data_IF_685139091746
#
_entry.id   IF_685139091746
#
_cell.length_a   1.000
_cell.length_b   1.000
_cell.length_c   1.000
_cell.angle_alpha   90.00
_cell.angle_beta   90.00
_cell.angle_gamma   90.00
#
_symmetry.space_group_name_H-M   'P 1'
#
loop_
_entity.id
_entity.type
_entity.pdbx_description
1 polymer ?
#
# COMPACT_ATOMS: atom_id res chain seq x y z
N UNK A 1 -10.51 21.96 -13.64
CA UNK A 1 -11.08 21.45 -14.52
C UNK A 1 -12.39 22.63 -15.16
N UNK A 2 -12.91 22.35 -16.40
CA UNK A 2 -13.75 23.33 -17.22
C UNK A 2 -15.36 22.58 -16.92
N UNK A 3 -14.89 21.08 -16.91
CA UNK A 3 -16.27 20.34 -16.70
C UNK A 3 -15.80 19.20 -15.80
N UNK A 4 -16.82 18.49 -14.73
CA UNK A 4 -16.68 17.77 -13.76
C UNK A 4 -17.73 16.49 -13.65
N UNK A 5 -17.37 15.09 -13.91
CA UNK A 5 -18.41 14.39 -13.67
C UNK A 5 -18.11 13.38 -12.15
N UNK A 6 -18.99 13.38 -11.48
CA UNK A 6 -18.80 12.51 -10.82
C UNK A 6 -19.91 11.01 -10.40
N UNK A 7 -18.50 10.09 -10.38
CA UNK A 7 -19.50 8.86 -9.94
C UNK A 7 -19.86 8.39 -8.82
N UNK A 8 -20.47 7.49 -8.87
CA UNK A 8 -20.89 7.35 -7.37
C UNK A 8 -22.20 6.39 -7.03
N UNK A 9 -23.36 6.51 -6.01
CA UNK A 9 -22.73 7.17 -5.02
C UNK A 9 -21.63 6.18 -4.17
N UNK A 10 -21.15 4.86 -4.29
CA UNK A 10 -20.28 4.44 -3.67
C UNK A 10 -19.53 3.35 -4.57
N UNK A 11 -18.88 2.79 -4.17
CA UNK A 11 -17.87 1.27 -5.21
C UNK A 11 -18.98 0.58 -5.50
N UNK A 12 -18.31 -0.31 -6.39
CA UNK A 12 -18.87 -1.68 -6.82
C UNK A 12 -20.51 -1.76 -7.02
N UNK A 13 -21.31 -2.60 -6.84
CA UNK A 13 -22.66 -2.91 -7.17
C UNK A 13 -23.80 -1.45 -6.50
N UNK A 14 -22.82 -0.90 -5.52
CA UNK A 14 -23.85 0.61 -5.07
C UNK A 14 -23.47 1.25 -5.29
N UNK A 15 -22.36 1.14 -6.98
CA UNK A 15 -22.06 2.19 -8.00
C UNK A 15 -22.42 2.61 -8.84
N UNK A 16 -21.90 3.13 -9.70
CA UNK A 16 -21.83 2.99 -11.60
C UNK A 16 -22.98 4.40 -11.91
N UNK A 17 -23.44 5.50 -11.30
CA UNK A 17 -24.39 6.15 -11.29
C UNK A 17 -23.38 7.56 -11.84
N UNK A 18 -23.89 8.49 -12.64
CA UNK A 18 -23.13 9.50 -12.80
C UNK A 18 -24.00 10.34 -11.47
N UNK A 19 -23.33 10.65 -10.62
CA UNK A 19 -24.22 11.49 -9.31
C UNK A 19 -24.50 12.57 -9.33
N UNK A 20 -23.47 13.31 -10.20
CA UNK A 20 -22.99 15.02 -10.98
C UNK A 20 -22.40 15.06 -12.35
N UNK A 21 -22.78 16.03 -12.95
CA UNK A 21 -22.06 16.53 -14.38
C UNK A 21 -22.53 17.96 -14.54
N UNK A 22 -21.13 18.97 -14.93
CA UNK A 22 -21.24 20.21 -14.79
C UNK A 22 -20.09 21.00 -14.15
N UNK A 23 -19.79 22.33 -14.12
CA UNK A 23 -18.90 22.54 -14.34
C UNK A 23 -18.61 22.68 -12.10
N UNK A 24 -17.36 22.97 -11.97
CA UNK A 24 -16.74 23.06 -11.08
C UNK A 24 -17.65 23.77 -9.77
N UNK A 25 -18.17 25.06 -10.31
CA UNK A 25 -18.90 25.47 -9.39
C UNK A 25 -20.34 24.94 -9.12
N UNK A 26 -20.93 24.39 -10.32
CA UNK A 26 -22.02 23.72 -9.90
C UNK A 26 -21.58 22.56 -9.12
N UNK A 27 -21.01 22.07 -9.17
CA UNK A 27 -20.49 20.83 -8.25
C UNK A 27 -20.44 21.10 -6.80
N UNK A 28 -20.26 22.36 -6.53
CA UNK A 28 -19.70 22.56 -4.94
C UNK A 28 -21.43 22.75 -4.40
N UNK A 29 -22.13 23.06 -4.98
CA UNK A 29 -23.92 23.23 -4.69
C UNK A 29 -24.46 22.04 -4.44
N UNK A 30 -23.91 20.96 -4.70
CA UNK A 30 -24.18 19.22 -4.68
C UNK A 30 -24.24 19.12 -2.97
N UNK A 31 -24.70 18.03 -2.77
CA UNK A 31 -24.08 17.19 -1.59
C UNK A 31 -23.50 15.74 -2.17
N UNK A 32 -22.91 15.49 -3.21
CA UNK A 32 -22.16 14.35 -3.63
C UNK A 32 -21.11 14.26 -2.44
N UNK A 33 -20.65 12.71 -2.24
CA UNK A 33 -19.12 12.80 -1.42
C UNK A 33 -18.61 13.77 -1.93
N UNK A 34 -18.00 13.65 -2.61
CA UNK A 34 -16.62 14.67 -3.57
C UNK A 34 -16.70 16.09 -3.17
N UNK A 35 -18.09 16.70 -3.48
CA UNK A 35 -18.85 18.17 -2.95
C UNK A 35 -18.32 18.32 -1.49
N UNK A 36 -18.29 16.71 -0.50
CA UNK A 36 -18.56 17.11 0.76
C UNK A 36 -17.05 17.64 0.81
N UNK A 37 -16.38 16.70 0.71
CA UNK A 37 -14.83 17.11 0.49
C UNK A 37 -14.00 18.52 0.37
N UNK A 38 -14.51 19.22 -0.76
CA UNK A 38 -14.48 20.36 -1.41
C UNK A 38 -14.79 21.39 -0.35
N UNK A 39 -16.29 21.17 -0.07
CA UNK A 39 -16.62 22.34 0.80
C UNK A 39 -16.26 22.32 2.38
N UNK A 40 -14.97 21.23 2.74
CA UNK A 40 -14.71 21.12 3.86
C UNK A 40 -15.72 20.37 5.09
N UNK A 41 -17.41 20.51 4.43
CA UNK A 41 -17.82 19.17 5.12
C UNK A 41 -17.24 18.10 5.84
N UNK A 42 -16.47 16.73 4.89
CA UNK A 42 -15.83 16.02 5.06
C UNK A 42 -14.06 16.33 5.18
N UNK A 43 -13.19 16.19 5.86
CA UNK A 43 -12.22 16.39 6.06
C UNK A 43 -11.25 15.24 6.37
N UNK A 44 -10.22 15.04 6.08
CA UNK A 44 -9.07 14.17 6.30
C UNK A 44 -8.54 14.34 7.73
N UNK A 45 -8.56 14.07 9.17
CA UNK A 45 -8.19 14.74 10.21
C UNK A 45 -6.78 14.42 10.42
N UNK A 46 -6.25 15.77 10.94
CA UNK A 46 -5.08 15.73 11.11
C UNK A 46 -5.05 15.35 12.80
N UNK A 47 -3.90 14.88 13.00
CA UNK A 47 -3.27 14.03 14.31
C UNK A 47 -3.13 15.01 14.85
N UNK A 48 -3.53 15.19 16.29
CA UNK A 48 -3.09 16.35 17.04
C UNK A 48 -1.78 16.00 18.02
N UNK A 49 -1.56 14.71 17.76
CA UNK A 49 -0.58 14.13 18.44
C UNK A 49 0.55 12.98 17.16
N UNK A 50 1.93 13.36 16.93
CA UNK A 50 2.64 12.33 16.10
C UNK A 50 2.88 11.49 17.18
N UNK A 51 3.26 10.35 16.65
CA UNK A 51 3.94 9.26 17.16
C UNK A 51 5.39 9.17 17.62
N UNK A 52 6.18 9.52 19.01
CA UNK A 52 7.55 9.55 19.93
C UNK A 52 8.20 8.54 18.54
N UNK A 53 8.22 7.45 18.72
CA UNK A 53 8.29 6.57 18.06
C UNK A 53 9.23 5.56 19.30
N UNK A 54 10.14 4.77 18.86
CA UNK A 54 10.75 3.92 19.55
C UNK A 54 12.23 3.97 20.23
N UNK A 55 12.68 5.41 19.60
CA UNK A 55 14.28 5.80 19.56
C UNK A 55 14.94 4.98 18.99
N UNK A 56 14.87 4.07 18.19
CA UNK A 56 15.38 3.23 17.55
C UNK A 56 15.45 3.78 15.60
N UNK A 57 16.40 3.10 14.87
CA UNK A 57 16.55 4.15 14.05
C UNK A 57 17.44 2.71 12.78
N UNK A 58 16.95 2.95 11.56
CA UNK A 58 17.70 2.41 10.34
C UNK A 58 18.12 3.78 9.45
N UNK A 59 19.77 3.44 9.46
CA UNK A 59 20.75 4.78 8.86
C UNK A 59 20.98 3.87 7.40
N UNK A 60 20.72 4.96 6.23
CA UNK A 60 21.42 4.35 5.27
C UNK A 60 22.56 5.31 4.87
N UNK A 61 23.79 5.20 4.63
CA UNK A 61 24.90 5.97 4.44
C UNK A 61 25.64 5.78 3.22
N UNK A 62 25.68 7.27 2.72
CA UNK A 62 26.45 7.40 1.42
C UNK A 62 25.56 7.09 0.19
N UNK A 63 24.46 7.41 0.65
CA UNK A 63 23.36 6.62 -1.01
C UNK A 63 23.45 7.29 -2.51
N UNK A 64 24.26 6.77 -3.28
CA UNK A 64 24.94 7.29 -4.68
C UNK A 64 23.95 6.67 -6.30
N UNK A 65 23.18 5.87 -5.53
CA UNK A 65 22.52 5.33 -6.67
C UNK A 65 21.68 6.26 -7.65
N UNK A 66 21.55 6.32 -9.33
CA UNK A 66 20.96 6.69 -10.01
C UNK A 66 21.76 8.38 -9.92
N UNK A 67 20.72 9.55 -9.67
CA UNK A 67 20.89 10.56 -8.94
C UNK A 67 21.08 11.17 -7.42
N UNK A 68 20.97 9.93 -6.84
CA UNK A 68 21.41 10.76 -5.46
C UNK A 68 22.71 11.17 -5.39
N UNK A 69 23.12 12.51 -4.19
CA UNK A 69 24.09 12.92 -4.16
C UNK A 69 24.49 12.49 -2.88
N UNK A 70 25.13 11.27 -2.95
CA UNK A 70 25.59 10.95 -1.69
C UNK A 70 24.99 11.20 -0.20
N UNK A 71 23.74 10.39 -0.78
CA UNK A 71 22.78 11.05 1.18
C UNK A 71 22.88 10.11 1.82
N UNK A 72 22.96 10.84 3.26
CA UNK A 72 22.95 9.69 4.09
C UNK A 72 21.59 10.08 5.00
N UNK A 73 20.53 9.10 5.42
CA UNK A 73 18.93 9.35 5.83
C UNK A 73 19.09 8.33 7.12
N UNK A 74 18.52 8.74 7.89
CA UNK A 74 17.74 7.96 9.00
C UNK A 74 16.27 7.72 8.92
N UNK A 75 15.57 6.80 9.17
CA UNK A 75 14.65 6.22 9.43
C UNK A 75 14.35 5.72 10.50
N UNK A 76 13.46 6.74 11.55
CA UNK A 76 13.24 6.32 12.72
C UNK A 76 11.97 5.59 13.38
N UNK A 77 12.39 4.54 13.71
CA UNK A 77 11.33 3.40 13.90
C UNK A 77 10.28 3.60 14.58
N UNK A 78 9.02 2.93 14.80
CA UNK A 78 7.71 3.44 15.26
C UNK A 78 6.82 4.26 14.89
N UNK A 79 7.31 5.05 13.47
CA UNK A 79 7.29 5.98 13.02
C UNK A 79 6.11 6.14 11.91
N UNK A 80 5.40 6.91 11.61
CA UNK A 80 4.49 6.62 10.41
C UNK A 80 5.78 7.81 9.29
N UNK A 81 6.28 7.27 8.47
CA UNK A 81 7.28 8.09 7.56
C UNK A 81 7.07 7.90 6.32
N UNK A 82 7.11 9.26 5.89
CA UNK A 82 6.68 9.63 4.89
C UNK A 82 8.05 10.39 3.80
N UNK A 83 8.43 9.48 2.48
CA UNK A 83 9.01 10.45 1.84
C UNK A 83 8.80 11.00 0.68
N UNK A 84 9.09 12.17 0.20
CA UNK A 84 8.11 13.40 0.12
C UNK A 84 9.41 14.16 -0.83
N UNK A 85 8.73 14.67 -2.36
CA UNK A 85 9.67 15.40 -3.60
C UNK A 85 9.26 15.11 -4.87
N UNK A 86 9.77 16.10 -5.40
CA UNK A 86 9.00 16.40 -6.49
C UNK A 86 9.29 14.99 -7.68
N UNK A 87 8.99 14.94 -8.96
CA UNK A 87 8.82 13.86 -9.61
C UNK A 87 10.36 13.88 -10.01
N UNK A 88 11.13 12.08 -9.87
CA UNK A 88 12.47 12.59 -10.50
C UNK A 88 13.56 12.75 -9.37
N UNK A 89 13.19 13.24 -8.36
CA UNK A 89 13.63 13.75 -6.69
C UNK A 89 14.79 12.37 -6.53
N UNK A 90 15.04 11.37 -6.66
CA UNK A 90 15.17 10.57 -6.38
C UNK A 90 14.21 9.42 -5.38
N UNK A 91 13.35 9.50 -5.03
CA UNK A 91 12.48 9.19 -3.83
C UNK A 91 12.43 7.39 -4.24
N UNK A 92 11.79 7.05 -5.35
CA UNK A 92 11.78 5.63 -5.64
C UNK A 92 13.30 4.52 -5.73
N UNK A 93 14.07 5.09 -6.25
CA UNK A 93 15.71 5.19 -5.73
C UNK A 93 15.90 5.13 -4.39
N UNK A 94 16.52 6.15 -3.77
CA UNK A 94 16.46 5.33 -2.29
C UNK A 94 15.68 4.19 -1.34
N UNK A 95 14.22 4.83 -1.98
CA UNK A 95 12.94 3.40 -1.18
C UNK A 95 13.14 2.39 -1.93
N UNK A 96 12.57 2.09 -3.01
CA UNK A 96 12.59 0.89 -3.77
C UNK A 96 13.72 0.02 -4.56
N UNK A 97 14.85 1.01 -4.78
CA UNK A 97 15.81 0.21 -5.41
C UNK A 97 17.22 0.45 -4.58
N UNK A 98 16.96 0.66 -3.73
CA UNK A 98 18.45 0.80 -2.47
C UNK A 98 17.94 0.30 -0.85
N UNK A 99 17.02 1.08 -0.20
CA UNK A 99 16.49 0.35 1.15
C UNK A 99 16.01 -0.79 0.88
N UNK A 100 14.57 -1.07 -0.24
CA UNK A 100 14.27 -2.35 -0.12
C UNK A 100 15.06 -3.46 -0.55
N UNK A 101 16.08 -3.64 -1.20
CA UNK A 101 16.63 -4.61 -1.84
C UNK A 101 17.47 -5.49 -0.70
N UNK A 102 18.37 -3.88 0.20
CA UNK A 102 19.06 -3.91 1.55
C UNK A 102 18.44 -4.86 2.17
N UNK A 103 17.12 -4.67 2.59
CA UNK A 103 16.26 -5.43 3.70
C UNK A 103 15.58 -6.70 3.04
N UNK A 104 15.47 -6.78 1.47
CA UNK A 104 14.67 -8.18 1.36
C UNK A 104 16.32 -9.43 0.84
N UNK A 105 17.57 -8.70 0.90
CA UNK A 105 18.52 -9.07 0.94
C UNK A 105 19.17 -9.90 2.37
N UNK A 106 18.68 -9.32 3.61
CA UNK A 106 19.21 -9.54 4.69
C UNK A 106 17.75 -10.44 5.70
N UNK A 107 16.40 -10.25 5.01
CA UNK A 107 15.82 -10.99 5.87
C UNK A 107 15.33 -12.62 4.35
N UNK A 108 15.29 -12.19 3.45
CA UNK A 108 14.40 -13.28 2.41
C UNK A 108 15.79 -13.73 1.83
N UNK A 109 17.01 -13.36 1.66
CA UNK A 109 17.62 -13.69 0.67
C UNK A 109 17.90 -13.72 -0.44
N UNK A 110 17.12 -12.87 -0.89
CA UNK A 110 16.83 -12.12 -2.36
C UNK A 110 18.26 -12.24 -3.29
N UNK A 111 17.57 -11.80 -4.49
CA UNK A 111 18.90 -11.82 -5.61
C UNK A 111 18.69 -10.73 -5.86
N UNK A 112 18.38 -9.32 -5.68
CA UNK A 112 18.25 -8.19 -6.17
C UNK A 112 19.36 -7.51 -5.29
N UNK A 113 20.44 -7.04 -6.42
CA UNK A 113 21.01 -6.21 -5.65
C UNK A 113 20.67 -4.76 -5.60
N UNK A 114 20.71 -3.98 -4.28
CA UNK A 114 20.63 -2.75 -3.80
C UNK A 114 21.52 -1.68 -5.10
N UNK A 115 20.97 -0.61 -5.18
CA UNK A 115 22.03 0.39 -5.59
C UNK A 115 23.12 0.80 -4.83
N UNK A 116 23.75 1.77 -5.82
CA UNK A 116 25.04 1.92 -4.48
C UNK A 116 24.98 2.75 -3.29
N UNK A 117 25.66 2.33 -2.26
CA UNK A 117 25.24 2.92 -0.94
C UNK A 117 26.68 2.38 -0.11
N UNK A 118 27.31 3.37 0.95
CA UNK A 118 28.06 2.80 1.74
C UNK A 118 28.11 2.14 2.81
N UNK A 119 27.26 2.06 3.73
CA UNK A 119 26.76 1.41 4.74
C UNK A 119 24.72 1.22 4.57
N UNK A 120 24.69 0.62 5.65
CA UNK A 120 23.74 0.36 6.63
C UNK A 120 23.95 -0.08 8.36
N UNK A 121 22.81 1.13 8.69
CA UNK A 121 23.11 0.58 10.61
C UNK A 121 21.62 0.33 10.76
N UNK A 122 21.25 0.03 11.88
CA UNK A 122 20.22 -0.20 13.07
C UNK A 122 19.41 -1.60 12.59
N UNK A 123 20.01 -2.50 11.31
CA UNK A 123 18.85 -3.92 11.11
C UNK A 123 18.68 -4.43 11.78
N UNK A 124 19.55 -4.82 12.88
CA UNK A 124 19.42 -5.90 14.13
C UNK A 124 17.71 -4.66 14.68
N UNK A 125 17.26 -3.96 14.40
CA UNK A 125 15.94 -3.25 15.61
C UNK A 125 14.89 -3.67 14.44
N UNK A 126 14.97 -3.99 13.56
CA UNK A 126 13.82 -4.88 12.80
C UNK A 126 14.05 -6.49 12.26
N UNK A 127 13.01 -7.12 12.21
CA UNK A 127 12.93 -8.83 12.35
C UNK A 127 12.26 -9.08 10.49
N UNK A 128 11.61 -8.30 10.05
CA UNK A 128 11.20 -8.54 8.64
C UNK A 128 10.85 -6.87 7.72
N UNK A 129 10.60 -7.27 6.49
CA UNK A 129 10.08 -6.17 5.52
C UNK A 129 8.66 -6.60 4.80
N UNK A 130 7.91 -5.99 4.93
CA UNK A 130 6.80 -6.00 3.92
C UNK A 130 6.89 -4.86 3.00
N UNK A 131 7.05 -5.19 1.73
CA UNK A 131 6.60 -4.52 0.69
C UNK A 131 5.42 -4.54 -0.25
N UNK A 132 4.52 -3.65 0.29
CA UNK A 132 2.88 -3.42 -0.26
C UNK A 132 3.10 -2.55 -1.44
N UNK A 133 3.16 -3.18 -2.68
CA UNK A 133 2.81 -2.63 -4.27
C UNK A 133 1.73 -2.24 -4.71
N UNK A 134 2.15 -1.93 -6.31
CA UNK A 134 0.51 -2.00 -6.97
C UNK A 134 0.76 -2.87 -8.12
N UNK A 135 1.39 -4.04 -8.06
CA UNK A 135 1.57 -5.14 -8.88
C UNK A 135 0.58 -5.79 -8.51
N UNK A 136 -0.02 -6.38 -9.46
CA UNK A 136 -1.12 -7.17 -9.71
C UNK A 136 -1.29 -8.45 -8.69
N UNK A 137 -1.98 -8.95 -7.84
CA UNK A 137 -2.10 -10.05 -6.79
C UNK A 137 -2.52 -11.49 -7.11
N UNK A 138 -2.09 -11.83 -8.37
CA UNK A 138 -1.88 -12.64 -9.20
C UNK A 138 -1.84 -12.39 -10.65
N UNK A 139 -1.19 -13.23 -11.46
CA UNK A 139 -1.19 -13.29 -13.00
C UNK A 139 -2.37 -14.27 -13.79
N UNK A 140 -3.01 -14.80 -12.88
CA UNK A 140 -4.39 -15.80 -13.30
C UNK A 140 -5.82 -15.25 -13.10
N UNK A 141 -6.73 -16.04 -13.91
CA UNK A 141 -7.73 -15.75 -12.66
C UNK A 141 -8.27 -16.73 -11.65
N UNK A 142 -7.77 -17.57 -11.26
CA UNK A 142 -7.87 -17.94 -9.89
C UNK A 142 -7.14 -17.34 -8.86
N UNK A 143 -6.44 -16.37 -9.01
CA UNK A 143 -5.92 -15.35 -8.19
C UNK A 143 -7.44 -14.16 -8.14
N UNK A 144 -7.66 -14.43 -6.78
CA UNK A 144 -8.82 -13.12 -6.22
C UNK A 144 -8.78 -13.01 -4.48
N UNK A 145 -9.26 -12.11 -4.00
CA UNK A 145 -9.25 -11.52 -2.61
C UNK A 145 -9.58 -12.28 -1.50
N UNK A 146 -10.54 -13.26 -2.07
CA UNK A 146 -10.28 -14.36 -1.19
C UNK A 146 -9.17 -15.20 -0.84
N UNK A 147 -8.65 -15.98 -2.26
CA UNK A 147 -7.94 -16.85 -2.27
C UNK A 147 -6.33 -16.22 -1.70
N UNK A 148 -6.72 -14.59 -1.96
CA UNK A 148 -5.05 -13.81 -1.65
C UNK A 148 -4.79 -13.64 -0.15
N UNK A 149 -5.87 -13.63 0.88
CA UNK A 149 -6.07 -13.73 1.98
C UNK A 149 -6.22 -15.01 3.01
N UNK A 150 -6.44 -15.68 1.77
CA UNK A 150 -6.44 -17.19 2.45
C UNK A 150 -8.08 -17.81 3.22
N UNK A 151 -8.85 -16.38 3.17
CA UNK A 151 -10.30 -16.79 4.16
C UNK A 151 -11.28 -17.95 3.04
N UNK A 152 -10.47 -18.46 1.42
CA UNK A 152 -11.16 -19.32 0.91
C UNK A 152 -11.03 -20.97 1.30
N UNK A 153 -9.78 -21.01 1.67
CA UNK A 153 -9.50 -22.47 2.83
C UNK A 153 -10.73 -22.58 3.64
N UNK A 154 -10.39 -21.33 4.63
CA UNK A 154 -11.96 -21.55 5.65
C UNK A 154 -12.99 -21.73 5.02
N UNK A 155 -13.56 -21.16 3.82
CA UNK A 155 -14.85 -21.36 3.18
C UNK A 155 -14.59 -22.89 2.76
N UNK A 156 -13.75 -23.06 2.21
CA UNK A 156 -13.44 -24.87 1.77
C UNK A 156 -14.18 -26.04 2.99
N UNK A 157 -13.36 -24.97 3.65
CA UNK A 157 -13.59 -26.13 5.06
C UNK A 157 -14.77 -25.93 5.84
N UNK A 158 -15.73 -25.08 5.66
CA UNK A 158 -16.90 -25.00 6.38
C UNK A 158 -17.45 -26.12 5.48
N UNK A 159 -17.35 -26.34 4.12
CA UNK A 159 -18.24 -26.92 2.56
C UNK A 159 -17.91 -28.41 2.97
N UNK A 160 -16.74 -28.64 3.56
CA UNK A 160 -16.58 -29.92 3.74
C UNK A 160 -17.16 -30.75 4.67
N UNK A 161 -17.79 -29.52 6.13
CA UNK A 161 -18.33 -29.45 7.16
C UNK A 161 -19.46 -30.46 6.97
N UNK A 162 -20.03 -29.80 5.62
CA UNK A 162 -21.48 -30.22 5.39
C UNK A 162 -21.76 -32.12 4.42
N UNK A 163 -23.09 -32.57 5.70
CA UNK A 163 -23.22 -33.98 5.85
C UNK A 163 -23.36 -34.21 4.33
N UNK A 164 -23.57 -34.09 3.04
CA UNK A 164 -23.70 -34.44 1.97
C UNK A 164 -21.92 -34.72 1.17
N UNK A 165 -21.38 -33.35 1.85
CA UNK A 165 -19.99 -33.74 1.59
C UNK A 165 -19.29 -34.40 1.96
N UNK A 166 -19.88 -34.75 3.35
CA UNK A 166 -19.19 -36.04 4.13
C UNK A 166 -19.53 -37.48 3.36
N UNK A 167 -20.69 -37.61 3.03
CA UNK A 167 -21.74 -38.68 2.37
C UNK A 167 -20.24 -39.01 1.33
N UNK A 168 -20.59 -38.04 0.29
CA UNK A 168 -19.39 -38.12 -0.79
C UNK A 168 -18.28 -38.13 -0.84
N UNK A 169 -17.41 -37.98 0.09
CA UNK A 169 -16.11 -37.58 0.66
C UNK A 169 -15.42 -36.67 0.08
N UNK A 170 -15.94 -35.61 -0.63
CA UNK A 170 -15.04 -34.27 -0.67
C UNK A 170 -14.11 -33.48 0.05
N UNK A 171 -13.23 -32.84 -0.24
CA UNK A 171 -12.38 -32.67 0.25
C UNK A 171 -11.87 -31.22 0.40
N UNK A 172 -11.27 -30.52 0.51
CA UNK A 172 -10.86 -28.81 0.63
C UNK A 172 -10.21 -28.52 -0.46
N UNK A 173 -9.72 -29.69 -1.49
CA UNK A 173 -9.27 -29.51 -2.55
C UNK A 173 -9.78 -29.75 -3.75
N UNK A 174 -10.79 -30.73 -3.71
CA UNK A 174 -11.53 -31.65 -4.60
C UNK A 174 -13.02 -31.86 -4.54
#
# INVERSE_FOLDING_TARGET
>A
ADYMIDMGPKAGRLGGEVVFEGTPQAMLQTDTLTSQYFNGKKKIEIPAKRRSGNAKSIWIRGARGNNLKNVDVEFPLGKMICVTGVSGSGKSTLINETLQPILSQKFYHSLQDPLEYDSVEGLEHIDKVVSVDQAPLGRTPRSNPATYTGVFSDIRNLYVGLPEAKIRGYKPGR
#
